data_IF_992321811114
#
_entry.id   IF_992321811114
#
_cell.length_a   1.000
_cell.length_b   1.000
_cell.length_c   1.000
_cell.angle_alpha   90.00
_cell.angle_beta   90.00
_cell.angle_gamma   90.00
#
_symmetry.space_group_name_H-M   'P 1'
#
loop_
_entity.id
_entity.type
_entity.pdbx_description
1 polymer ?
#
# COMPACT_ATOMS: atom_id res chain seq x y z
N UNK A 1 9.88 -28.94 -4.70
CA UNK A 1 10.77 -27.52 -4.39
C UNK A 1 9.09 -26.50 -4.39
N UNK A 2 9.65 -25.63 -3.37
CA UNK A 2 8.31 -25.05 -2.87
C UNK A 2 8.33 -23.15 -3.70
N UNK A 3 7.25 -22.59 -4.45
CA UNK A 3 6.84 -21.54 -4.50
C UNK A 3 6.36 -20.29 -3.81
N UNK A 4 7.07 -19.41 -3.09
CA UNK A 4 6.62 -18.57 -2.68
C UNK A 4 5.98 -17.45 -3.62
N UNK A 5 4.94 -17.30 -3.64
CA UNK A 5 4.56 -15.58 -4.11
C UNK A 5 3.96 -15.17 -3.35
N UNK A 6 4.57 -13.62 -3.68
CA UNK A 6 4.69 -12.52 -2.35
C UNK A 6 5.70 -11.31 -2.70
N UNK A 7 5.82 -11.22 -1.94
CA UNK A 7 6.74 -9.60 -1.69
C UNK A 7 6.36 -8.73 -0.88
N UNK A 8 5.32 -9.38 0.61
CA UNK A 8 5.21 -9.14 2.00
C UNK A 8 6.20 -9.27 2.54
N UNK A 9 5.65 -8.80 4.09
CA UNK A 9 6.61 -9.20 5.17
C UNK A 9 6.14 -10.96 5.96
N UNK A 10 4.99 -11.45 5.52
CA UNK A 10 4.53 -12.75 5.61
C UNK A 10 5.48 -13.73 4.73
N UNK A 11 5.61 -13.08 3.34
CA UNK A 11 6.73 -13.69 2.51
C UNK A 11 7.91 -13.83 3.17
N UNK A 12 8.73 -12.58 3.92
CA UNK A 12 9.65 -13.08 4.23
C UNK A 12 9.66 -14.35 4.95
N UNK A 13 9.44 -13.85 6.38
CA UNK A 13 9.01 -14.61 7.63
C UNK A 13 8.92 -16.53 6.78
N UNK A 14 8.13 -16.55 5.93
CA UNK A 14 7.81 -17.53 5.82
C UNK A 14 9.18 -18.40 5.02
N UNK A 15 9.58 -17.42 3.77
CA UNK A 15 11.10 -17.99 3.05
C UNK A 15 12.19 -18.04 4.59
N UNK A 16 12.14 -17.21 5.73
CA UNK A 16 13.39 -17.12 6.69
C UNK A 16 13.03 -18.75 7.30
N UNK A 17 11.91 -19.35 7.45
CA UNK A 17 11.34 -20.20 8.14
C UNK A 17 11.97 -22.06 7.26
N UNK A 18 11.43 -21.22 6.19
CA UNK A 18 11.85 -22.27 5.15
C UNK A 18 13.68 -22.62 5.13
N UNK A 19 13.82 -21.62 4.98
CA UNK A 19 15.70 -21.63 4.76
C UNK A 19 15.83 -22.42 6.26
N UNK A 20 15.97 -22.05 7.36
CA UNK A 20 15.96 -22.84 8.78
C UNK A 20 15.24 -24.29 8.76
N UNK A 21 14.91 -24.43 8.00
CA UNK A 21 14.49 -26.13 8.03
C UNK A 21 15.13 -26.73 6.72
N UNK A 22 15.81 -25.98 6.06
CA UNK A 22 16.64 -26.77 5.06
C UNK A 22 16.09 -26.95 3.70
N UNK A 23 14.71 -26.34 3.47
CA UNK A 23 14.10 -26.52 2.79
C UNK A 23 13.79 -25.70 1.38
N UNK A 24 14.37 -26.07 -0.11
CA UNK A 24 14.26 -25.78 -1.25
C UNK A 24 13.10 -24.92 -1.57
N UNK A 25 13.60 -23.50 -1.99
CA UNK A 25 12.26 -22.78 -2.74
C UNK A 25 12.45 -21.52 -3.13
N UNK A 26 11.76 -21.07 -4.15
CA UNK A 26 11.46 -19.85 -4.92
C UNK A 26 10.49 -19.03 -4.33
N UNK A 27 11.01 -17.70 -4.27
CA UNK A 27 10.49 -16.48 -4.01
C UNK A 27 9.76 -15.80 -5.53
N UNK A 28 8.47 -15.48 -5.94
CA UNK A 28 8.65 -14.73 -6.86
C UNK A 28 7.53 -13.44 -5.88
N UNK A 29 8.56 -12.60 -6.64
CA UNK A 29 8.19 -10.85 -6.57
C UNK A 29 7.48 -9.58 -7.53
N UNK A 30 6.25 -9.42 -7.71
CA UNK A 30 6.15 -8.35 -8.73
C UNK A 30 6.75 -6.70 -8.36
N UNK A 31 7.48 -6.89 -7.48
CA UNK A 31 8.42 -5.57 -7.81
C UNK A 31 10.04 -5.69 -7.84
N UNK A 32 10.56 -4.58 -8.29
CA UNK A 32 12.08 -4.17 -8.51
C UNK A 32 12.31 -4.76 -7.05
N UNK A 33 11.64 -3.48 -6.02
CA UNK A 33 11.54 -3.35 -4.95
C UNK A 33 12.18 -4.58 -3.89
N UNK A 34 10.89 -5.54 -4.30
CA UNK A 34 10.71 -6.85 -3.43
C UNK A 34 11.86 -7.38 -4.04
N UNK A 35 12.33 -7.34 -5.00
CA UNK A 35 13.40 -8.28 -5.82
C UNK A 35 14.49 -8.23 -5.04
N UNK A 36 15.16 -6.58 -4.90
CA UNK A 36 15.72 -5.87 -4.39
C UNK A 36 16.36 -6.64 -2.20
N UNK A 37 15.11 -6.34 -1.68
CA UNK A 37 14.89 -6.44 -0.55
C UNK A 37 14.85 -7.86 -0.19
N UNK A 38 14.80 -8.52 -0.81
CA UNK A 38 14.48 -9.69 -0.47
C UNK A 38 15.96 -10.52 -0.76
N UNK A 39 16.87 -10.28 -1.72
CA UNK A 39 18.03 -10.90 -2.49
C UNK A 39 18.69 -10.59 -1.94
N UNK A 40 19.11 -9.70 -0.84
CA UNK A 40 20.29 -9.05 0.09
C UNK A 40 20.06 -10.43 1.18
N UNK A 41 18.96 -11.32 1.35
CA UNK A 41 18.80 -12.58 2.42
C UNK A 41 18.68 -13.57 1.61
N UNK A 42 18.13 -14.13 0.80
CA UNK A 42 17.76 -15.25 -0.23
C UNK A 42 18.33 -15.24 -1.56
N UNK A 43 19.21 -14.30 -1.68
CA UNK A 43 20.18 -14.40 -3.04
C UNK A 43 19.11 -14.67 -3.98
N UNK A 44 19.85 -15.83 -5.21
CA UNK A 44 19.21 -15.70 -6.49
C UNK A 44 17.79 -16.55 -6.41
N UNK A 45 17.67 -17.42 -5.01
CA UNK A 45 16.21 -17.45 -4.91
C UNK A 45 14.91 -16.61 -5.19
N UNK A 46 14.90 -15.34 -5.11
CA UNK A 46 14.01 -14.09 -5.59
C UNK A 46 13.96 -13.96 -6.64
N UNK A 47 12.86 -14.12 -7.29
CA UNK A 47 12.89 -13.93 -8.27
C UNK A 47 11.50 -12.61 -9.00
N UNK A 48 11.57 -11.86 -9.85
CA UNK A 48 11.15 -10.81 -10.45
C UNK A 48 10.30 -11.20 -11.23
N UNK A 49 9.20 -11.80 -11.45
CA UNK A 49 7.86 -12.61 -11.88
C UNK A 49 6.51 -12.25 -11.69
N UNK A 50 5.87 -11.89 -12.95
CA UNK A 50 4.43 -11.85 -13.13
C UNK A 50 4.14 -13.01 -13.61
N UNK A 51 3.13 -13.29 -12.49
CA UNK A 51 2.51 -14.75 -13.57
C UNK A 51 1.19 -14.42 -14.06
N UNK A 52 1.37 -14.81 -15.46
CA UNK A 52 -0.56 -14.84 -15.96
C UNK A 52 -0.70 -16.51 -15.52
N UNK A 53 -1.81 -17.04 -15.69
CA UNK A 53 -2.27 -18.61 -15.67
C UNK A 53 -1.34 -19.38 -16.60
N UNK A 54 -0.98 -19.47 -17.94
CA UNK A 54 -0.15 -20.50 -18.32
C UNK A 54 1.11 -20.28 -18.17
N UNK A 55 1.24 -19.16 -17.65
CA UNK A 55 3.22 -18.79 -17.07
C UNK A 55 3.46 -19.63 -15.94
N UNK A 56 2.22 -19.92 -14.98
CA UNK A 56 2.33 -19.86 -13.80
C UNK A 56 2.58 -21.82 -13.63
N UNK A 57 1.34 -22.22 -14.76
CA UNK A 57 1.41 -23.41 -14.89
C UNK A 57 2.61 -24.30 -15.33
N UNK A 58 3.27 -23.40 -16.46
CA UNK A 58 4.25 -23.82 -17.13
C UNK A 58 5.84 -24.21 -16.22
N UNK A 59 5.68 -22.86 -15.18
CA UNK A 59 6.63 -22.22 -14.01
C UNK A 59 6.22 -23.60 -13.26
N UNK A 60 5.57 -24.33 -12.52
CA UNK A 60 5.22 -25.26 -11.67
C UNK A 60 5.58 -26.67 -12.37
N UNK A 61 5.63 -26.66 -13.54
CA UNK A 61 5.87 -28.09 -13.90
C UNK A 61 7.06 -27.91 -14.63
N UNK A 62 7.73 -27.43 -15.27
CA UNK A 62 9.38 -26.85 -15.45
C UNK A 62 10.36 -27.17 -14.15
N UNK A 63 9.76 -26.47 -13.43
CA UNK A 63 10.34 -26.29 -12.29
C UNK A 63 10.85 -27.37 -11.27
N UNK A 64 9.28 -28.73 -11.58
CA UNK A 64 9.12 -29.13 -10.50
C UNK A 64 8.78 -29.26 -9.01
N UNK A 65 7.57 -27.90 -9.07
CA UNK A 65 7.12 -27.16 -7.99
C UNK A 65 6.06 -28.74 -6.96
N UNK A 66 6.49 -28.17 -5.92
CA UNK A 66 5.29 -29.72 -4.98
C UNK A 66 4.80 -28.74 -4.52
N UNK A 67 4.97 -27.46 -4.12
CA UNK A 67 3.70 -26.38 -3.35
C UNK A 67 4.10 -25.07 -3.76
N UNK A 68 2.68 -24.49 -3.61
CA UNK A 68 2.45 -23.41 -3.63
C UNK A 68 2.03 -22.76 -2.50
N UNK A 69 2.77 -21.60 -1.71
CA UNK A 69 2.50 -20.76 -0.88
C UNK A 69 2.05 -19.37 -1.26
N UNK A 70 1.15 -18.92 -1.00
CA UNK A 70 0.43 -17.80 -1.48
C UNK A 70 0.64 -16.76 0.17
N UNK A 71 1.67 -15.94 -0.23
CA UNK A 71 2.10 -14.70 0.80
C UNK A 71 1.87 -13.70 -0.02
N UNK A 72 0.89 -13.72 -0.62
CA UNK A 72 0.55 -12.48 -1.25
C UNK A 72 -0.11 -11.62 -0.56
N UNK A 73 -0.02 -10.18 -0.85
CA UNK A 73 -0.85 -8.86 -0.37
C UNK A 73 -2.42 -9.42 -0.69
N UNK A 74 -3.33 -9.67 0.47
CA UNK A 74 -4.70 -9.66 0.19
C UNK A 74 -5.48 -9.28 -0.99
N UNK A 75 -5.33 -8.22 -1.53
CA UNK A 75 -5.65 -7.18 -2.46
C UNK A 75 -4.95 -7.73 -4.17
N UNK A 76 -4.24 -8.53 -3.96
CA UNK A 76 -3.10 -9.53 -4.91
C UNK A 76 -4.22 -10.35 -5.16
N UNK A 77 -5.62 -10.19 -5.54
CA UNK A 77 -6.86 -11.35 -5.89
C UNK A 77 -6.65 -11.89 -7.27
N UNK A 78 -6.23 -11.45 -8.00
CA UNK A 78 -5.71 -11.87 -9.54
C UNK A 78 -4.76 -13.21 -9.35
N UNK A 79 -3.51 -12.73 -8.64
CA UNK A 79 -2.97 -14.09 -8.85
C UNK A 79 -3.02 -14.73 -7.43
N UNK A 80 -3.85 -14.50 -7.03
CA UNK A 80 -4.29 -15.47 -5.79
C UNK A 80 -5.04 -16.31 -6.45
N UNK A 81 -6.03 -16.07 -7.73
CA UNK A 81 -7.46 -16.53 -8.03
C UNK A 81 -6.53 -17.54 -9.01
N UNK A 82 -5.81 -17.40 -9.65
CA UNK A 82 -4.63 -17.79 -10.64
C UNK A 82 -3.73 -18.95 -9.97
N UNK A 83 -3.38 -18.55 -8.56
CA UNK A 83 -2.98 -19.70 -8.43
C UNK A 83 -3.50 -20.90 -7.28
N UNK A 84 -4.65 -20.91 -7.02
CA UNK A 84 -5.66 -21.61 -6.88
C UNK A 84 -6.00 -22.48 -8.51
N UNK A 85 -6.10 -21.69 -9.15
CA UNK A 85 -7.21 -22.47 -10.31
C UNK A 85 -5.82 -23.57 -11.08
N UNK A 86 -4.59 -23.27 -11.19
CA UNK A 86 -3.30 -23.69 -11.72
C UNK A 86 -3.18 -25.15 -10.48
N UNK A 87 -3.28 -24.40 -9.59
CA UNK A 87 -2.69 -25.99 -8.49
C UNK A 87 -4.03 -26.54 -8.14
N UNK A 88 -5.32 -26.57 -8.42
CA UNK A 88 -6.17 -27.29 -8.29
C UNK A 88 -6.17 -28.16 -9.51
N UNK A 89 -5.73 -27.43 -10.87
CA UNK A 89 -5.76 -27.99 -11.88
C UNK A 89 -4.92 -29.16 -12.24
N UNK A 90 -2.81 -28.98 -11.41
CA UNK A 90 -2.00 -29.38 -11.28
C UNK A 90 -2.29 -30.71 -10.40
N UNK A 91 -3.18 -30.55 -9.18
CA UNK A 91 -2.79 -31.50 -8.20
C UNK A 91 -2.09 -31.06 -7.11
N UNK A 92 -1.82 -30.12 -6.95
CA UNK A 92 -0.28 -29.71 -5.98
C UNK A 92 -1.17 -28.88 -4.50
N UNK A 93 -0.13 -29.01 -3.58
CA UNK A 93 -1.06 -28.29 -2.79
C UNK A 93 -0.85 -26.81 -2.58
N UNK A 94 -1.75 -26.04 -2.32
CA UNK A 94 -1.53 -24.78 -1.90
C UNK A 94 -2.22 -24.25 -0.90
N UNK A 95 -0.73 -23.12 -0.15
CA UNK A 95 -0.93 -22.72 0.87
C UNK A 95 -1.61 -21.62 1.37
N UNK A 96 -2.64 -20.69 1.97
CA UNK A 96 -2.44 -19.47 1.88
C UNK A 96 -2.11 -18.79 3.38
N UNK A 97 -0.49 -18.12 3.49
CA UNK A 97 -0.40 -17.56 4.25
C UNK A 97 -0.89 -15.97 4.15
N UNK A 98 -1.69 -15.56 3.25
CA UNK A 98 -2.24 -14.49 2.85
C UNK A 98 -3.25 -13.67 4.31
N UNK A 99 -2.00 -12.82 4.93
CA UNK A 99 -3.18 -12.43 6.26
C UNK A 99 -3.84 -11.86 6.39
N UNK A 100 -4.87 -11.83 6.92
CA UNK A 100 -6.14 -11.23 6.83
C UNK A 100 -6.14 -9.59 7.50
N UNK A 101 -5.84 -9.14 6.33
CA UNK A 101 -6.47 -7.77 6.48
C UNK A 101 -7.86 -8.25 6.12
N UNK A 102 -8.64 -7.63 7.51
CA UNK A 102 -9.75 -7.49 7.51
C UNK A 102 -10.33 -6.81 6.12
N UNK A 103 -11.16 -7.77 6.00
CA UNK A 103 -12.02 -7.36 4.31
C UNK A 103 -11.81 -6.14 3.90
N UNK A 104 -11.81 -5.85 2.78
CA UNK A 104 -12.43 -5.21 1.84
C UNK A 104 -13.85 -4.99 1.74
N UNK A 105 -14.58 -5.69 2.44
CA UNK A 105 -15.66 -5.16 2.83
C UNK A 105 -16.03 -4.46 3.96
N UNK A 106 -15.06 -4.34 4.43
CA UNK A 106 -14.95 -2.79 5.78
C UNK A 106 -14.19 -2.08 5.68
N UNK A 107 -14.52 -1.12 4.93
CA UNK A 107 -14.45 0.28 5.47
C UNK A 107 -15.08 1.04 6.86
N UNK A 108 -15.84 0.09 7.02
CA UNK A 108 -16.87 0.47 8.51
C UNK A 108 -15.87 0.67 9.05
N UNK A 109 -15.25 1.73 9.23
CA UNK A 109 -14.14 2.78 9.70
C UNK A 109 -15.39 4.11 9.87
N UNK A 110 -16.36 4.10 11.08
CA UNK A 110 -17.25 5.20 11.14
C UNK A 110 -16.55 6.59 10.80
N UNK A 111 -15.31 6.87 10.85
CA UNK A 111 -14.46 7.92 10.06
C UNK A 111 -13.78 8.12 9.04
N UNK A 112 -14.45 6.59 8.21
CA UNK A 112 -13.55 7.16 6.70
C UNK A 112 -15.29 7.19 5.26
N UNK A 113 -14.75 8.41 4.87
CA UNK A 113 -15.61 9.25 4.01
C UNK A 113 -15.97 9.13 2.71
N UNK A 114 -16.44 8.71 1.54
CA UNK A 114 -15.97 9.11 0.44
C UNK A 114 -16.38 10.73 -0.27
N UNK A 115 -16.10 11.47 -0.64
CA UNK A 115 -16.46 12.19 -1.57
C UNK A 115 -16.11 12.40 -3.15
N UNK A 116 -17.11 13.30 -3.67
CA UNK A 116 -17.06 13.43 -5.45
C UNK A 116 -15.27 14.19 -5.20
N UNK A 117 -15.20 15.20 -4.75
CA UNK A 117 -14.18 16.22 -4.96
C UNK A 117 -13.88 17.21 -3.81
N UNK A 118 -12.34 17.56 -4.32
CA UNK A 118 -12.19 18.50 -3.07
C UNK A 118 -12.63 19.57 -2.41
N UNK A 119 -13.92 20.01 -3.38
CA UNK A 119 -14.44 20.70 -2.42
C UNK A 119 -15.75 20.64 -1.04
N UNK A 120 -16.18 19.42 -1.51
CA UNK A 120 -17.14 18.41 -0.56
C UNK A 120 -16.14 18.46 0.60
N UNK A 121 -14.95 17.76 0.28
CA UNK A 121 -14.25 17.44 1.62
C UNK A 121 -13.73 18.86 2.25
N UNK A 122 -13.21 19.84 1.41
CA UNK A 122 -13.39 20.87 2.65
C UNK A 122 -14.74 21.44 3.01
N UNK A 123 -15.51 21.47 2.91
CA UNK A 123 -16.94 21.87 3.32
C UNK A 123 -17.16 20.79 4.77
N UNK A 124 -16.81 19.61 4.57
CA UNK A 124 -16.37 18.59 5.29
C UNK A 124 -15.52 19.00 6.51
N UNK A 125 -14.25 19.35 6.38
CA UNK A 125 -12.94 19.15 7.13
C UNK A 125 -13.47 20.49 8.19
N UNK A 126 -14.38 21.77 7.61
CA UNK A 126 -14.66 22.59 8.31
C UNK A 126 -16.33 22.60 9.00
N UNK A 127 -16.86 21.95 8.98
CA UNK A 127 -18.19 21.18 9.54
C UNK A 127 -17.96 20.64 10.89
N UNK A 128 -17.03 19.79 10.34
CA UNK A 128 -16.48 18.65 11.76
C UNK A 128 -15.17 19.10 12.45
N UNK A 129 -15.26 20.57 12.23
CA UNK A 129 -13.76 21.15 12.95
C UNK A 129 -12.63 20.77 13.13
N UNK A 130 -12.16 20.15 11.69
CA UNK A 130 -11.12 19.37 11.52
C UNK A 130 -9.82 20.60 11.51
N UNK A 131 -8.80 20.52 12.28
CA UNK A 131 -7.20 20.99 12.62
C UNK A 131 -6.04 21.18 11.44
N UNK A 132 -6.18 19.61 11.51
CA UNK A 132 -4.74 19.60 11.13
C UNK A 132 -4.66 18.21 9.91
N UNK A 133 -4.89 18.72 8.75
CA UNK A 133 -5.37 17.25 7.84
C UNK A 133 -4.15 17.44 7.16
N UNK A 134 -3.85 16.37 6.39
CA UNK A 134 -3.08 15.64 5.85
C UNK A 134 -2.95 15.29 4.41
N UNK A 135 -2.87 15.96 3.62
CA UNK A 135 -3.65 16.06 1.99
C UNK A 135 -2.36 15.33 1.76
N UNK A 136 -2.47 13.90 0.86
CA UNK A 136 -2.17 12.95 0.05
C UNK A 136 -2.32 12.78 -1.29
N UNK A 137 -2.67 13.94 -1.86
CA UNK A 137 -3.61 13.84 -3.08
C UNK A 137 -2.10 14.52 -4.31
N UNK A 138 -1.16 15.35 -3.89
CA UNK A 138 -0.01 15.67 -3.99
C UNK A 138 -0.11 17.05 -4.71
N UNK A 139 0.65 17.85 -5.35
CA UNK A 139 1.14 18.96 -5.49
C UNK A 139 0.05 19.32 -6.89
N UNK A 140 -0.48 18.50 -7.51
CA UNK A 140 -0.89 19.39 -9.24
C UNK A 140 -2.23 20.36 -9.00
N UNK A 141 -3.09 19.73 -7.65
CA UNK A 141 -4.68 20.28 -7.44
C UNK A 141 -4.48 20.92 -5.95
N UNK A 142 -4.56 22.11 -5.81
CA UNK A 142 -4.23 22.71 -4.74
C UNK A 142 -5.55 23.69 -3.93
N UNK A 143 -6.98 23.14 -4.95
CA UNK A 143 -8.11 24.00 -5.30
C UNK A 143 -8.85 24.14 -3.67
N UNK A 144 -8.36 23.19 -2.68
CA UNK A 144 -8.82 23.44 -1.28
C UNK A 144 -8.12 24.18 -0.54
N UNK A 145 -6.75 24.98 -0.66
CA UNK A 145 -6.07 25.73 0.13
C UNK A 145 -6.92 27.03 0.43
N UNK A 146 -7.36 27.72 -0.27
CA UNK A 146 -8.01 28.75 -0.56
C UNK A 146 -9.32 28.61 0.81
N UNK A 147 -10.03 27.60 0.36
CA UNK A 147 -11.30 27.18 1.28
C UNK A 147 -10.99 26.91 3.09
N UNK A 148 -9.49 26.53 2.76
CA UNK A 148 -9.19 25.99 4.38
C UNK A 148 -7.87 27.04 5.15
N UNK A 149 -7.79 28.15 4.36
CA UNK A 149 -6.87 28.99 4.76
C UNK A 149 -5.68 29.60 5.90
N UNK A 150 -7.32 29.67 6.84
CA UNK A 150 -7.32 29.16 8.28
C UNK A 150 -6.86 28.14 9.00
N UNK A 151 -7.01 26.98 8.65
CA UNK A 151 -6.41 26.04 8.99
C UNK A 151 -5.06 25.73 8.97
N UNK A 152 -4.67 24.98 10.11
CA UNK A 152 -3.06 24.68 9.41
C UNK A 152 -2.70 23.02 8.85
N UNK A 153 -3.04 23.06 7.41
CA UNK A 153 -3.47 22.46 6.34
C UNK A 153 -1.73 21.53 6.47
N UNK A 154 -1.44 20.34 5.95
CA UNK A 154 -0.28 19.95 6.11
C UNK A 154 -0.16 18.90 4.33
N UNK A 155 0.40 19.01 3.44
CA UNK A 155 0.56 18.56 2.45
C UNK A 155 1.91 17.20 1.82
N UNK A 156 1.62 16.15 1.38
CA UNK A 156 2.85 15.46 1.35
C UNK A 156 2.98 15.51 -0.10
N UNK A 157 4.34 15.43 -0.65
CA UNK A 157 4.60 15.67 -2.35
C UNK A 157 5.54 15.05 -2.53
N UNK A 158 5.98 14.46 -3.70
CA UNK A 158 7.09 14.44 -4.09
C UNK A 158 8.16 15.22 -3.98
N UNK A 159 9.52 15.19 -3.79
CA UNK A 159 10.44 15.79 -3.50
C UNK A 159 10.78 16.68 -4.99
N UNK A 160 10.07 16.94 -5.97
CA UNK A 160 10.66 17.60 -6.86
C UNK A 160 10.60 19.09 -6.59
N UNK A 161 11.30 20.10 -7.27
CA UNK A 161 11.49 21.30 -6.84
C UNK A 161 10.32 22.27 -7.47
N UNK A 162 9.63 21.85 -8.64
CA UNK A 162 8.26 22.50 -8.64
C UNK A 162 7.00 22.05 -7.78
N UNK A 163 6.69 20.67 -7.38
CA UNK A 163 6.46 20.17 -6.27
C UNK A 163 6.12 21.50 -5.13
N UNK A 164 7.25 21.80 -4.65
CA UNK A 164 7.27 22.29 -3.26
C UNK A 164 6.73 23.71 -3.38
N UNK A 165 7.60 23.94 -4.77
CA UNK A 165 7.12 25.92 -5.44
C UNK A 165 5.56 25.66 -5.85
N UNK A 166 5.27 25.32 -6.21
CA UNK A 166 3.46 24.98 -6.25
C UNK A 166 2.94 25.22 -4.79
N UNK A 167 3.08 24.45 -3.82
CA UNK A 167 2.59 24.41 -2.51
C UNK A 167 2.99 25.86 -1.65
N UNK A 168 4.14 26.53 -2.36
CA UNK A 168 4.63 27.99 -1.61
C UNK A 168 3.82 28.87 -2.31
N UNK A 169 3.80 28.89 -3.93
CA UNK A 169 2.66 29.94 -4.45
C UNK A 169 1.35 29.83 -3.58
N UNK A 170 0.65 28.18 -3.76
CA UNK A 170 -0.53 28.52 -2.84
C UNK A 170 -0.64 28.69 -1.36
N UNK A 171 0.23 29.26 -1.07
CA UNK A 171 0.57 29.78 0.67
C UNK A 171 0.09 29.17 1.72
N UNK A 172 1.28 27.23 1.49
CA UNK A 172 1.05 26.25 2.56
C UNK A 172 2.62 26.61 3.24
N UNK A 173 2.53 26.73 4.30
CA UNK A 173 3.58 26.65 5.15
C UNK A 173 5.07 25.78 4.79
N UNK A 174 6.33 26.49 4.84
CA UNK A 174 7.29 25.69 5.08
C UNK A 174 7.42 24.26 5.96
N UNK A 175 6.77 24.25 6.96
CA UNK A 175 6.99 23.22 8.04
C UNK A 175 5.47 22.58 8.24
N UNK A 176 4.93 22.23 6.71
CA UNK A 176 3.84 21.56 6.47
C UNK A 176 3.48 20.98 5.23
N UNK A 177 4.82 20.73 4.81
CA UNK A 177 4.92 20.42 3.12
C UNK A 177 6.15 19.50 3.75
N UNK A 178 5.22 17.83 3.52
CA UNK A 178 6.32 16.69 3.79
C UNK A 178 6.96 16.45 2.24
N UNK A 179 8.15 16.84 2.10
CA UNK A 179 8.41 16.39 0.76
C UNK A 179 9.41 14.68 0.65
N UNK A 180 8.63 13.51 0.28
CA UNK A 180 8.88 12.46 0.77
C UNK A 180 8.37 11.51 -0.69
N UNK A 181 9.50 10.88 -1.08
CA UNK A 181 9.09 9.83 -2.36
C UNK A 181 8.47 8.44 -1.54
N UNK A 182 7.52 8.03 -1.71
CA UNK A 182 7.42 6.43 -1.25
C UNK A 182 7.51 5.30 -2.00
N UNK A 183 7.10 3.86 -2.24
CA UNK A 183 6.07 3.84 -0.61
C UNK A 183 6.28 4.20 0.27
N UNK A 184 5.18 4.04 1.02
CA UNK A 184 5.37 3.89 2.37
C UNK A 184 4.26 3.38 3.07
N UNK A 185 5.28 2.61 4.74
CA UNK A 185 4.47 1.45 5.04
C UNK A 185 3.71 1.79 6.48
N UNK A 186 2.40 1.40 6.88
CA UNK A 186 1.56 1.93 7.43
C UNK A 186 2.04 2.80 8.64
N UNK A 187 3.81 1.85 9.30
CA UNK A 187 4.31 2.37 10.63
C UNK A 187 4.30 4.17 10.10
N UNK A 188 5.21 4.48 8.99
CA UNK A 188 5.84 5.56 8.57
C UNK A 188 4.47 6.75 8.45
N UNK A 189 3.23 6.23 8.27
CA UNK A 189 1.92 7.38 8.10
C UNK A 189 1.50 7.27 9.72
N UNK A 190 1.76 6.68 10.66
CA UNK A 190 1.34 6.76 12.31
C UNK A 190 2.79 7.29 12.46
N UNK A 191 3.65 6.98 11.92
CA UNK A 191 4.50 8.04 12.84
C UNK A 191 4.49 9.83 12.33
N UNK A 192 4.31 9.78 10.78
CA UNK A 192 3.93 10.80 9.97
C UNK A 192 2.56 11.96 11.50
N UNK A 193 1.64 11.02 11.10
CA UNK A 193 0.64 11.48 11.78
C UNK A 193 0.50 11.92 13.70
N UNK A 194 1.72 10.86 14.65
CA UNK A 194 1.20 11.26 15.66
C UNK A 194 2.84 12.70 15.57
N UNK A 195 3.86 12.54 15.01
CA UNK A 195 4.68 13.81 15.08
C UNK A 195 3.86 15.08 14.81
N UNK A 196 2.93 14.87 13.99
CA UNK A 196 2.65 16.45 13.12
C UNK A 196 1.54 16.66 13.87
N UNK A 197 0.52 15.10 15.07
CA UNK A 197 -0.46 15.78 15.55
C UNK A 197 -1.62 16.00 14.30
N UNK A 198 -1.44 15.06 13.21
CA UNK A 198 -2.73 15.29 12.12
C UNK A 198 -3.88 14.35 12.76
N UNK A 199 -5.04 15.36 12.66
CA UNK A 199 -6.47 14.45 12.65
C UNK A 199 -7.20 13.81 11.47
N UNK A 200 -6.80 14.20 10.42
CA UNK A 200 -7.51 13.63 9.09
C UNK A 200 -6.46 13.29 8.23
N UNK A 201 -6.62 12.13 7.31
CA UNK A 201 -5.79 12.13 6.20
C UNK A 201 -7.11 12.22 4.49
N UNK A 202 -6.42 13.24 4.49
CA UNK A 202 -7.34 13.09 2.52
C UNK A 202 -6.38 12.62 1.62
N UNK A 203 -6.92 11.45 1.15
CA UNK A 203 -6.49 11.00 0.11
C UNK A 203 -7.43 10.56 -1.66
N UNK A 204 -6.92 10.49 -2.84
CA UNK A 204 -8.01 10.22 -3.93
C UNK A 204 -7.84 8.45 -3.89
N UNK A 205 -8.72 8.33 -4.61
CA UNK A 205 -8.75 5.78 -3.85
C UNK A 205 -7.74 6.26 -5.54
N UNK A 206 -6.61 5.34 -5.29
CA UNK A 206 -5.52 5.53 -5.73
C UNK A 206 -5.24 4.05 -5.87
N UNK A 207 -5.13 3.71 -6.93
CA UNK A 207 -5.24 2.06 -7.22
C UNK A 207 -3.35 1.45 -6.49
N UNK A 208 -2.88 0.22 -6.36
CA UNK A 208 -1.56 -0.32 -5.41
C UNK A 208 -0.58 1.16 -5.06
N UNK A 209 -0.60 1.46 -6.43
CA UNK A 209 0.53 2.45 -6.41
C UNK A 209 0.49 3.36 -5.43
N UNK A 210 -0.27 4.02 -4.98
CA UNK A 210 -0.91 4.90 -4.35
C UNK A 210 -0.49 4.51 -2.83
N UNK A 211 0.01 3.45 -2.51
CA UNK A 211 0.06 2.84 -0.62
C UNK A 211 -1.39 3.54 0.18
N UNK A 212 -3.02 3.19 -0.79
CA UNK A 212 -4.02 3.97 -0.50
C UNK A 212 -4.46 2.90 1.29
N UNK A 213 -3.88 2.20 1.57
CA UNK A 213 -4.47 0.89 2.81
C UNK A 213 -3.58 0.87 3.71
N UNK A 214 -2.31 1.29 3.45
CA UNK A 214 -1.38 1.67 4.37
C UNK A 214 -1.75 3.06 5.23
N UNK A 215 -2.32 3.86 4.29
CA UNK A 215 -2.66 5.04 5.59
C UNK A 215 -4.31 5.15 5.60
N UNK A 216 -4.58 3.81 5.48
CA UNK A 216 -6.14 3.73 5.67
C UNK A 216 -5.81 2.88 7.24
N UNK A 217 -4.64 1.90 7.07
CA UNK A 217 -4.19 1.22 8.43
C UNK A 217 -3.67 2.24 9.47
N UNK A 218 -2.93 3.63 9.06
CA UNK A 218 -2.87 4.35 10.06
C UNK A 218 -4.00 5.08 10.75
N UNK A 219 -4.77 5.56 9.52
CA UNK A 219 -5.62 6.49 9.81
C UNK A 219 -6.50 5.62 11.18
N UNK A 220 -6.62 4.07 11.11
CA UNK A 220 -7.71 3.41 12.15
C UNK A 220 -6.66 2.96 13.40
N UNK A 221 -5.38 2.81 13.17
CA UNK A 221 -4.72 2.65 14.15
C UNK A 221 -4.45 3.76 15.38
N UNK A 222 -4.82 5.15 14.90
CA UNK A 222 -4.75 6.45 15.57
C UNK A 222 -5.98 6.80 15.46
N UNK A 223 -7.16 6.45 15.35
CA UNK A 223 -8.50 6.83 15.47
C UNK A 223 -8.66 8.45 15.03
N UNK A 224 -8.53 8.52 13.48
CA UNK A 224 -8.51 9.72 13.18
C UNK A 224 -9.08 9.39 11.57
N UNK A 225 -9.66 11.08 11.24
CA UNK A 225 -10.66 10.70 10.11
C UNK A 225 -9.84 10.41 8.99
N UNK A 226 -10.55 9.65 7.29
CA UNK A 226 -9.97 9.21 6.41
C UNK A 226 -10.73 9.60 5.24
N UNK A 227 -10.67 10.26 4.72
CA UNK A 227 -11.57 11.19 3.59
C UNK A 227 -10.55 10.70 2.42
N UNK A 228 -11.88 9.96 1.45
CA UNK A 228 -11.57 9.57 0.01
C UNK A 228 -12.45 10.26 -0.42
N UNK A 229 -11.69 10.57 -1.93
CA UNK A 229 -11.62 11.64 -2.69
C UNK A 229 -11.61 10.69 -3.85
N UNK A 230 -12.97 10.69 -4.50
CA UNK A 230 -12.79 10.15 -5.90
C UNK A 230 -12.31 10.25 -6.86
N UNK A 231 -12.34 9.25 -8.01
CA UNK A 231 -11.13 9.54 -8.95
C UNK A 231 -11.83 10.53 -10.22
#
# INVERSE_FOLDING_TARGET
MILILGGTTEAFRVAEELLRQGREFLLSTATEYGLERFRERFGQRVLNIRFSHESLQRFITERGISEVIDCTHPYAREITRIAKEVTSGLGIPYRSEIRDIQSEAELDYEKAVEFENLRAVSEFILTMDIKRPLFTTGSKDLSFVEALREIDIFIRVLPYENSIKRCHEAGIKRSNIIAIQGPFSAELNTAIIREFSIDCIVTKQSGREGGFFEKFKAAVDTDIWFLIVKR
#
